data_IF_793363946644
#
_entry.id   IF_793363946644
#
_cell.length_a   1.000
_cell.length_b   1.000
_cell.length_c   1.000
_cell.angle_alpha   90.00
_cell.angle_beta   90.00
_cell.angle_gamma   90.00
#
_symmetry.space_group_name_H-M   'P 1'
#
loop_
_entity.id
_entity.type
_entity.pdbx_description
1 polymer ?
#
# COMPACT_ATOMS: atom_id res chain seq x y z
N UNK A 1 7.83 -13.86 -47.87
CA UNK A 1 9.05 -14.50 -47.48
C UNK A 1 9.43 -14.47 -49.17
N UNK A 2 8.74 -15.15 -49.97
CA UNK A 2 8.74 -15.05 -51.41
C UNK A 2 9.26 -13.14 -51.87
N UNK A 3 8.70 -12.46 -51.35
CA UNK A 3 9.32 -10.77 -51.59
C UNK A 3 10.83 -10.56 -51.32
N UNK A 4 11.55 -11.46 -50.50
CA UNK A 4 13.16 -11.17 -50.13
C UNK A 4 14.35 -11.95 -51.07
N UNK A 5 13.07 -13.16 -51.79
CA UNK A 5 13.63 -13.69 -52.70
C UNK A 5 13.82 -13.25 -53.96
N UNK A 6 12.75 -12.43 -54.35
CA UNK A 6 12.61 -11.34 -55.72
C UNK A 6 13.59 -10.61 -55.45
N UNK A 7 14.18 -10.63 -56.36
CA UNK A 7 15.92 -9.84 -56.66
C UNK A 7 15.30 -8.37 -57.05
N UNK A 8 14.18 -8.11 -57.63
CA UNK A 8 13.07 -6.86 -58.23
C UNK A 8 12.18 -6.28 -57.67
N UNK A 9 11.80 -6.95 -56.37
CA UNK A 9 10.68 -6.61 -55.80
C UNK A 9 10.73 -4.97 -55.35
N UNK A 10 9.77 -4.77 -54.77
CA UNK A 10 9.63 -3.29 -54.10
C UNK A 10 10.80 -3.84 -52.54
N UNK A 11 11.63 -2.37 -52.43
CA UNK A 11 12.26 -2.17 -51.39
C UNK A 11 11.81 -2.30 -49.63
N UNK A 12 10.25 -2.55 -49.87
CA UNK A 12 9.50 -1.97 -48.56
C UNK A 12 8.34 -2.89 -48.91
N UNK A 13 8.15 -3.05 -47.89
CA UNK A 13 7.04 -4.06 -47.44
C UNK A 13 6.09 -3.65 -46.35
N UNK A 14 4.85 -3.32 -46.45
CA UNK A 14 4.15 -2.97 -45.78
C UNK A 14 3.48 -4.46 -44.57
N UNK A 15 3.82 -4.48 -43.32
CA UNK A 15 3.80 -5.41 -42.15
C UNK A 15 2.61 -5.30 -41.44
N UNK A 16 1.41 -6.14 -41.35
CA UNK A 16 -0.05 -5.55 -40.43
C UNK A 16 0.25 -4.90 -39.14
N UNK A 17 1.32 -5.35 -38.54
CA UNK A 17 1.77 -5.27 -37.01
C UNK A 17 2.93 -4.49 -37.01
N UNK A 18 3.96 -4.26 -38.13
CA UNK A 18 5.17 -3.22 -37.97
C UNK A 18 5.04 -1.98 -39.20
N UNK A 19 4.47 -1.74 -40.05
CA UNK A 19 3.44 -1.00 -40.56
C UNK A 19 4.87 -1.00 -42.11
N UNK A 20 5.43 0.22 -42.68
CA UNK A 20 6.40 -0.42 -43.89
C UNK A 20 8.09 -0.62 -43.10
N UNK A 21 8.36 -1.82 -43.83
CA UNK A 21 9.51 -2.21 -43.50
C UNK A 21 10.44 -2.03 -44.38
N UNK A 22 11.69 -1.76 -44.37
CA UNK A 22 12.69 -1.80 -45.25
C UNK A 22 13.43 -3.64 -45.57
N UNK A 23 13.51 -3.91 -46.47
CA UNK A 23 13.63 -5.47 -46.89
C UNK A 23 14.52 -5.53 -47.99
N UNK A 24 15.18 -4.35 -48.57
CA UNK A 24 16.11 -4.24 -50.09
C UNK A 24 17.42 -4.85 -49.03
N UNK A 25 18.01 -4.38 -48.05
CA UNK A 25 18.79 -4.98 -47.55
C UNK A 25 19.39 -6.38 -47.05
N UNK A 26 17.99 -7.13 -46.83
CA UNK A 26 18.19 -8.07 -45.97
C UNK A 26 18.55 -9.12 -47.58
N UNK A 27 17.93 -8.95 -48.90
CA UNK A 27 18.33 -9.67 -50.04
C UNK A 27 19.89 -10.13 -49.90
N UNK A 28 20.66 -9.48 -49.68
CA UNK A 28 21.89 -10.10 -49.10
C UNK A 28 22.46 -11.30 -48.61
N UNK A 29 21.43 -11.13 -47.16
CA UNK A 29 21.39 -12.34 -45.94
C UNK A 29 20.09 -12.95 -46.07
N UNK A 30 19.70 -13.39 -47.74
CA UNK A 30 18.64 -14.11 -47.49
C UNK A 30 18.58 -15.51 -46.38
N UNK A 31 19.47 -16.07 -45.53
CA UNK A 31 19.68 -17.72 -45.28
C UNK A 31 19.82 -17.18 -43.64
N UNK A 32 19.96 -15.49 -43.46
CA UNK A 32 19.80 -15.22 -42.10
C UNK A 32 18.59 -14.72 -41.89
N UNK A 33 17.97 -13.95 -42.87
CA UNK A 33 16.89 -13.25 -42.64
C UNK A 33 15.62 -14.03 -42.05
N UNK A 34 15.52 -15.28 -42.66
CA UNK A 34 14.35 -15.93 -42.11
C UNK A 34 14.30 -15.83 -41.19
N UNK A 35 15.47 -16.68 -40.39
CA UNK A 35 15.08 -16.98 -38.85
C UNK A 35 15.50 -15.97 -38.05
N UNK A 36 15.89 -14.82 -38.68
CA UNK A 36 16.04 -13.28 -37.96
C UNK A 36 14.82 -12.86 -37.48
N UNK A 37 13.90 -12.61 -38.86
CA UNK A 37 12.46 -12.86 -38.53
C UNK A 37 11.84 -13.47 -38.00
N UNK A 38 11.68 -14.63 -38.03
CA UNK A 38 10.95 -15.44 -36.94
C UNK A 38 11.12 -15.60 -35.71
N UNK A 39 12.68 -15.31 -35.10
CA UNK A 39 12.76 -14.80 -34.11
C UNK A 39 12.26 -13.61 -33.56
N UNK A 40 12.04 -12.60 -34.11
CA UNK A 40 11.45 -11.49 -34.25
C UNK A 40 9.66 -11.42 -34.17
N UNK A 41 9.39 -12.11 -34.56
CA UNK A 41 8.13 -12.70 -34.66
C UNK A 41 7.69 -13.57 -33.39
N UNK A 42 8.32 -14.24 -32.53
CA UNK A 42 8.25 -14.75 -31.51
C UNK A 42 8.43 -14.10 -30.40
N UNK A 43 9.45 -12.99 -30.73
CA UNK A 43 9.51 -12.34 -29.55
C UNK A 43 8.62 -10.76 -29.62
N UNK A 44 7.98 -10.70 -30.64
CA UNK A 44 6.82 -9.90 -31.03
C UNK A 44 5.95 -10.59 -29.80
N UNK A 45 5.08 -11.77 -30.27
CA UNK A 45 3.95 -12.38 -29.77
C UNK A 45 4.57 -12.69 -28.29
N UNK A 46 5.81 -12.61 -27.87
CA UNK A 46 5.73 -13.14 -26.35
C UNK A 46 5.54 -11.52 -25.58
N UNK A 47 6.04 -10.70 -26.24
CA UNK A 47 5.90 -9.90 -25.86
C UNK A 47 5.08 -8.51 -24.79
N UNK A 48 4.15 -9.22 -25.44
CA UNK A 48 2.40 -8.92 -24.59
C UNK A 48 2.94 -9.65 -23.23
N UNK A 49 2.58 -10.93 -23.22
CA UNK A 49 2.77 -11.83 -22.21
C UNK A 49 3.72 -11.12 -21.00
N UNK A 50 5.13 -10.80 -21.33
CA UNK A 50 5.79 -10.76 -20.56
C UNK A 50 5.63 -8.94 -19.94
N UNK A 51 4.91 -8.43 -20.62
CA UNK A 51 4.67 -6.85 -19.99
C UNK A 51 3.26 -6.80 -18.86
N UNK A 52 2.42 -7.60 -19.15
CA UNK A 52 1.06 -8.47 -18.94
C UNK A 52 1.35 -8.63 -17.39
N UNK A 53 2.77 -10.10 -17.50
CA UNK A 53 3.22 -10.92 -15.75
C UNK A 53 4.13 -9.65 -15.39
N UNK A 54 4.80 -8.63 -15.65
CA UNK A 54 5.74 -7.78 -14.91
C UNK A 54 4.51 -6.98 -13.85
N UNK A 55 3.55 -6.45 -15.00
CA UNK A 55 2.78 -5.50 -14.65
C UNK A 55 2.56 -6.11 -13.24
N UNK A 56 1.11 -7.54 -13.47
CA UNK A 56 0.85 -7.93 -12.47
C UNK A 56 1.81 -8.67 -11.36
N UNK A 57 2.86 -9.37 -11.27
CA UNK A 57 3.99 -9.20 -10.89
C UNK A 57 4.46 -7.87 -9.96
N UNK A 58 4.35 -7.05 -10.26
CA UNK A 58 5.02 -5.58 -9.49
C UNK A 58 3.09 -5.67 -8.71
N UNK A 59 2.58 -5.30 -9.19
CA UNK A 59 0.89 -4.87 -8.50
C UNK A 59 1.01 -5.85 -7.23
N UNK A 60 1.33 -7.48 -7.43
CA UNK A 60 0.97 -8.31 -6.57
C UNK A 60 2.31 -7.96 -5.45
N UNK A 61 2.84 -7.68 -5.48
CA UNK A 61 4.21 -7.50 -4.52
C UNK A 61 4.07 -5.72 -3.81
N UNK A 62 3.46 -5.27 -4.46
CA UNK A 62 3.37 -3.68 -4.00
C UNK A 62 2.12 -4.23 -3.11
N UNK A 63 0.76 -5.04 -3.52
CA UNK A 63 -0.21 -5.03 -2.57
C UNK A 63 0.69 -5.92 -1.41
N UNK A 64 1.23 -7.19 -1.37
CA UNK A 64 1.82 -8.03 -0.35
C UNK A 64 2.89 -6.84 0.51
N UNK A 65 3.58 -6.24 0.03
CA UNK A 65 4.63 -5.48 0.57
C UNK A 65 3.48 -4.17 1.22
N UNK A 66 2.60 -3.89 1.22
CA UNK A 66 1.75 -3.13 2.11
C UNK A 66 0.76 -3.57 3.09
N UNK A 67 0.56 -4.81 2.42
CA UNK A 67 -0.80 -5.84 3.59
C UNK A 67 0.58 -6.38 4.84
N UNK A 68 1.26 -7.06 4.40
CA UNK A 68 2.58 -6.63 5.86
C UNK A 68 2.89 -5.84 6.24
N UNK A 69 3.24 -4.76 5.80
CA UNK A 69 3.36 -3.31 6.40
C UNK A 69 2.16 -3.46 7.40
N UNK A 70 1.24 -3.11 7.22
CA UNK A 70 0.15 -2.74 7.62
C UNK A 70 -0.38 -3.64 9.06
N UNK A 71 -0.21 -4.76 8.48
CA UNK A 71 -0.53 -6.03 9.25
C UNK A 71 0.49 -6.76 10.16
N UNK A 72 1.62 -6.56 9.77
CA UNK A 72 2.70 -7.49 10.32
C UNK A 72 3.49 -6.54 11.19
N UNK A 73 3.85 -5.01 10.57
CA UNK A 73 4.78 -4.56 11.03
C UNK A 73 4.15 -3.23 11.99
N UNK A 74 3.15 -2.69 11.34
CA UNK A 74 2.54 -1.30 12.10
C UNK A 74 1.70 -2.05 13.14
N UNK A 75 0.95 -2.96 13.76
CA UNK A 75 0.76 -3.61 14.73
C UNK A 75 1.89 -3.51 15.97
N UNK A 76 2.94 -4.26 15.57
CA UNK A 76 4.06 -4.53 16.37
C UNK A 76 4.53 -3.23 16.52
N UNK A 77 4.93 -2.17 16.00
CA UNK A 77 5.78 -1.27 16.16
C UNK A 77 4.54 0.07 16.86
N UNK A 78 3.86 -0.03 16.86
CA UNK A 78 2.34 0.03 17.93
C UNK A 78 2.42 -0.29 19.14
N UNK A 79 2.42 -1.61 19.02
CA UNK A 79 2.60 -2.27 20.42
C UNK A 79 3.60 -2.00 21.33
N UNK A 80 5.11 -2.13 20.73
CA UNK A 80 6.57 -1.59 21.38
C UNK A 80 6.22 0.09 21.65
N UNK A 81 5.60 1.12 21.08
CA UNK A 81 5.79 2.51 21.53
C UNK A 81 4.92 2.70 22.64
N UNK A 82 3.27 1.88 22.77
CA UNK A 82 2.42 1.45 23.47
C UNK A 82 3.13 1.06 24.97
N UNK A 83 3.44 -0.35 24.90
CA UNK A 83 3.66 -0.96 26.02
C UNK A 83 5.58 -1.37 26.13
N UNK A 84 6.04 -0.94 25.56
CA UNK A 84 7.47 -0.78 25.40
C UNK A 84 8.16 -0.51 26.57
N UNK A 85 9.64 -0.95 26.33
CA UNK A 85 10.43 -0.81 27.66
C UNK A 85 10.09 0.11 28.81
N UNK A 86 9.83 1.16 28.05
CA UNK A 86 9.13 2.81 28.67
C UNK A 86 7.72 2.55 28.59
N UNK A 87 7.09 2.18 29.57
CA UNK A 87 5.82 2.55 29.60
C UNK A 87 5.25 4.05 29.85
N UNK A 88 5.85 4.53 29.52
CA UNK A 88 5.42 6.23 29.16
C UNK A 88 5.09 6.63 27.65
N UNK A 89 4.71 5.62 26.98
CA UNK A 89 4.07 5.80 25.82
C UNK A 89 2.26 5.74 25.96
N UNK A 90 1.87 4.33 27.20
CA UNK A 90 0.53 4.23 27.40
C UNK A 90 -0.03 5.28 28.60
N UNK A 91 1.10 5.94 29.50
CA UNK A 91 0.87 6.62 30.44
C UNK A 91 0.23 8.42 29.76
N UNK A 92 1.46 8.23 28.61
CA UNK A 92 1.11 9.93 28.20
C UNK A 92 -0.47 9.81 27.57
N UNK A 93 -0.65 8.44 26.40
CA UNK A 93 -2.17 8.29 26.23
C UNK A 93 -3.71 8.72 26.79
N UNK A 94 -3.03 7.77 28.46
CA UNK A 94 -3.91 7.85 29.18
C UNK A 94 -4.14 9.28 29.78
N UNK A 95 -3.37 10.05 29.77
CA UNK A 95 -3.47 11.42 30.51
C UNK A 95 -4.56 11.90 30.18
N UNK A 96 -5.04 12.34 31.28
CA UNK A 96 -6.73 13.01 31.18
C UNK A 96 -6.28 14.96 30.91
N UNK A 97 -7.36 14.75 29.31
CA UNK A 97 -6.87 16.65 29.67
C UNK A 97 -7.34 17.22 30.55
N UNK A 98 -6.74 18.52 30.39
CA UNK A 98 -6.39 19.29 31.97
C UNK A 98 -7.99 20.01 31.83
N UNK A 99 -8.92 20.24 30.66
CA UNK A 99 -10.36 20.09 31.26
C UNK A 99 -11.12 19.31 31.84
N UNK A 100 -10.86 18.23 31.63
CA UNK A 100 -11.68 17.43 32.19
C UNK A 100 -11.30 17.17 33.52
N UNK A 101 -9.37 16.77 34.08
CA UNK A 101 -8.75 16.65 35.27
C UNK A 101 -9.76 17.88 36.35
N UNK A 102 -9.93 19.82 35.62
CA UNK A 102 -10.33 20.62 36.33
C UNK A 102 -12.03 20.36 37.36
N UNK A 103 -12.84 19.20 35.83
CA UNK A 103 -14.03 19.22 36.46
C UNK A 103 -14.10 17.91 36.99
N UNK A 104 -13.19 17.14 36.91
CA UNK A 104 -13.41 15.94 37.78
C UNK A 104 -13.15 16.65 39.68
N UNK A 105 -11.44 17.46 39.63
CA UNK A 105 -11.40 17.63 40.87
C UNK A 105 -12.41 18.45 41.64
N UNK A 106 -13.12 19.51 40.59
CA UNK A 106 -14.28 20.39 41.47
C UNK A 106 -15.34 19.34 41.68
N UNK A 107 -15.73 18.49 41.20
CA UNK A 107 -16.90 17.69 41.49
C UNK A 107 -16.50 17.04 42.74
N UNK A 108 -15.65 16.43 42.89
CA UNK A 108 -14.97 15.46 43.66
C UNK A 108 -15.20 16.25 45.09
N UNK A 109 -14.28 17.58 44.95
CA UNK A 109 -14.68 18.35 46.33
C UNK A 109 -16.02 19.06 46.58
N UNK A 110 -16.93 19.12 45.29
CA UNK A 110 -18.52 19.18 45.61
C UNK A 110 -19.07 17.97 46.43
N UNK A 111 -18.87 16.45 46.17
CA UNK A 111 -19.45 15.24 46.27
C UNK A 111 -18.57 15.16 47.59
N UNK A 112 -17.46 15.55 48.53
CA UNK A 112 -17.50 15.67 49.58
C UNK A 112 -17.90 16.32 50.60
N UNK A 113 -17.93 17.68 49.98
CA UNK A 113 -19.02 18.63 50.72
C UNK A 113 -20.18 18.42 50.86
N UNK A 114 -21.09 17.43 49.97
CA UNK A 114 -22.51 17.20 50.01
C UNK A 114 -22.63 15.82 51.23
N UNK A 115 -21.66 14.82 51.39
CA UNK A 115 -20.98 14.20 52.86
C UNK A 115 -21.10 14.42 53.68
N UNK A 116 -20.25 15.79 53.95
CA UNK A 116 -20.39 16.44 55.37
C UNK A 116 -21.74 16.80 55.54
N UNK A 117 -22.47 17.42 54.64
CA UNK A 117 -23.83 18.10 54.69
C UNK A 117 -24.72 17.33 55.04
N UNK A 118 -24.20 16.14 54.50
CA UNK A 118 -25.64 15.13 54.90
C UNK A 118 -25.47 14.41 56.13
N UNK A 119 -24.34 13.89 56.83
CA UNK A 119 -23.95 13.45 58.28
C UNK A 119 -24.42 15.10 59.30
N UNK A 120 -24.54 15.93 58.64
CA UNK A 120 -24.90 17.24 59.81
C UNK A 120 -26.31 17.53 60.23
N UNK A 121 -26.96 17.01 58.83
CA UNK A 121 -28.24 17.49 58.77
C UNK A 121 -28.80 15.79 59.47
N UNK A 122 -27.80 14.67 58.95
CA UNK A 122 -28.47 13.45 59.94
C UNK A 122 -28.32 13.89 61.52
N UNK A 123 -27.53 14.27 62.20
CA UNK A 123 -27.18 14.84 63.65
C UNK A 123 -28.39 15.52 64.21
N UNK A 124 -29.00 16.77 63.04
CA UNK A 124 -29.48 17.32 63.73
C UNK A 124 -31.28 16.34 63.51
N UNK A 125 -31.12 15.79 62.70
CA UNK A 125 -33.05 14.83 62.59
C UNK A 125 -33.00 14.21 63.87
N UNK A 126 -31.37 13.57 64.19
CA UNK A 126 -31.18 12.66 65.65
C UNK A 126 -31.57 13.51 67.12
N UNK A 127 -31.79 14.56 66.57
CA UNK A 127 -32.14 15.59 68.13
C UNK A 127 -33.21 16.50 67.86
N UNK A 128 -34.19 15.76 66.95
CA UNK A 128 -35.42 16.78 66.66
C UNK A 128 -36.46 15.57 66.96
N UNK A 129 -36.17 14.47 66.55
CA UNK A 129 -36.67 12.94 66.82
C UNK A 129 -36.75 12.63 68.30
#
# INVERSE_FOLDING_TARGET
>A
METIQDRWGSDKIKLKAFGNVKVGHLRTHVNVAEEAFDIRMRMTAYWKTIVLRLVDGVALHILHAVKCLVEDELEKELIDELIGSKKDGLEKMLEESLATASKRDRLEKSVELLKQSKDVVANIMDRIV
#
